data_IF_484413924278
#
_entry.id   IF_484413924278
#
_cell.length_a   1.000
_cell.length_b   1.000
_cell.length_c   1.000
_cell.angle_alpha   90.00
_cell.angle_beta   90.00
_cell.angle_gamma   90.00
#
_symmetry.space_group_name_H-M   'P 1'
#
loop_
_entity.id
_entity.type
_entity.pdbx_description
1 polymer ?
#
# COMPACT_ATOMS: atom_id res chain seq x y z
N UNK A 1 -12.38 -5.64 2.04
CA UNK A 1 -11.79 -5.93 0.35
C UNK A 1 -10.72 -6.53 0.64
N UNK A 2 -10.06 -7.17 -0.41
CA UNK A 2 -8.55 -7.62 -0.81
C UNK A 2 -8.10 -8.20 0.37
N UNK A 3 -8.72 -8.76 0.72
CA UNK A 3 -8.37 -10.30 1.60
C UNK A 3 -7.43 -11.24 0.80
N UNK A 4 -7.50 -11.83 -0.49
CA UNK A 4 -6.41 -12.45 -0.99
C UNK A 4 -5.36 -11.73 -1.40
N UNK A 5 -4.93 -10.49 -1.08
CA UNK A 5 -3.67 -9.35 -1.28
C UNK A 5 -3.09 -9.41 -0.38
N UNK A 6 -1.62 -8.63 -0.28
CA UNK A 6 -0.89 -9.13 0.07
C UNK A 6 -0.98 -8.17 1.18
N UNK A 7 -1.87 -6.85 1.41
CA UNK A 7 -1.48 -5.81 2.69
C UNK A 7 -2.90 -6.61 2.97
N UNK A 8 -4.32 -6.82 2.61
CA UNK A 8 -5.13 -7.35 3.18
C UNK A 8 -5.29 -8.49 3.76
N UNK A 9 -4.18 -9.22 3.44
CA UNK A 9 -4.57 -10.33 3.61
C UNK A 9 -3.59 -10.24 4.80
N UNK A 10 -2.55 -9.53 4.91
CA UNK A 10 -1.65 -9.48 6.41
C UNK A 10 -2.29 -8.50 7.16
N UNK A 11 -2.71 -7.88 7.18
CA UNK A 11 -4.34 -6.99 7.60
C UNK A 11 -5.14 -8.01 8.61
N UNK A 12 -5.87 -8.77 7.68
CA UNK A 12 -6.79 -9.95 7.95
C UNK A 12 -6.22 -10.89 9.00
N UNK A 13 -4.81 -11.82 9.30
CA UNK A 13 -4.22 -12.03 10.14
C UNK A 13 -3.76 -11.64 11.29
N UNK A 14 -3.09 -10.58 11.01
CA UNK A 14 -3.59 -9.56 12.26
C UNK A 14 -4.67 -9.42 12.95
N UNK A 15 -5.38 -9.02 12.35
CA UNK A 15 -6.80 -9.16 13.18
C UNK A 15 -7.06 -10.13 13.57
N UNK A 16 -7.45 -11.30 13.11
CA UNK A 16 -7.48 -12.49 13.65
C UNK A 16 -6.84 -12.89 15.35
N UNK A 17 -5.54 -12.50 14.77
CA UNK A 17 -4.58 -12.94 15.98
C UNK A 17 -4.94 -11.83 17.27
N UNK A 18 -5.85 -11.11 16.91
CA UNK A 18 -6.26 -10.06 17.56
C UNK A 18 -7.54 -10.58 18.59
N UNK A 19 -8.14 -11.17 17.85
CA UNK A 19 -9.67 -11.74 17.76
C UNK A 19 -10.71 -11.52 17.38
N UNK A 20 -10.43 -10.85 16.51
CA UNK A 20 -11.97 -10.11 15.47
C UNK A 20 -12.12 -11.42 14.33
N UNK A 21 -13.48 -10.99 14.33
CA UNK A 21 -14.14 -12.38 13.24
C UNK A 21 -13.89 -11.61 12.03
N UNK A 22 -13.39 -11.88 11.16
CA UNK A 22 -12.77 -11.31 9.75
C UNK A 22 -13.53 -12.18 8.30
N UNK A 23 -14.73 -11.15 7.87
CA UNK A 23 -14.67 -11.73 6.70
C UNK A 23 -14.12 -11.23 5.30
N UNK A 24 -13.49 -12.29 4.54
CA UNK A 24 -12.99 -11.60 3.24
C UNK A 24 -13.34 -11.70 2.26
N UNK A 25 -14.00 -10.46 1.20
CA UNK A 25 -14.21 -10.76 -0.29
C UNK A 25 -13.38 -11.32 -1.22
N UNK A 26 -13.43 -12.43 -2.17
CA UNK A 26 -12.78 -13.19 -2.24
C UNK A 26 -13.60 -13.56 -4.27
N UNK A 27 -13.11 -13.31 -5.01
CA UNK A 27 -13.73 -13.50 -6.66
C UNK A 27 -14.52 -15.04 -7.03
N UNK A 28 -13.69 -15.52 -6.17
CA UNK A 28 -14.34 -17.10 -6.59
C UNK A 28 -14.04 -17.99 -5.33
N UNK A 29 -14.66 -19.09 -5.77
CA UNK A 29 -14.50 -20.04 -5.26
C UNK A 29 -13.57 -20.62 -4.37
N UNK A 30 -12.63 -21.14 -5.45
CA UNK A 30 -10.91 -21.47 -4.98
C UNK A 30 -10.47 -19.88 -4.18
N UNK A 31 -10.39 -18.84 -4.52
CA UNK A 31 -9.53 -18.14 -3.12
C UNK A 31 -10.74 -18.39 -2.43
N UNK A 32 -11.97 -18.13 -1.77
CA UNK A 32 -12.96 -18.24 -1.32
C UNK A 32 -12.40 -19.35 -0.10
N UNK A 33 -12.16 -20.58 -0.59
CA UNK A 33 -11.40 -21.82 0.27
C UNK A 33 -10.20 -21.49 0.85
N UNK A 34 -9.31 -21.04 -0.41
CA UNK A 34 -7.68 -20.68 0.13
C UNK A 34 -7.61 -19.11 1.28
N UNK A 35 -8.96 -18.54 1.38
CA UNK A 35 -8.80 -17.88 2.13
C UNK A 35 -9.53 -18.04 4.08
N UNK A 36 -10.36 -19.08 3.50
CA UNK A 36 -10.99 -19.71 4.50
C UNK A 36 -10.41 -20.56 5.46
N UNK A 37 -9.20 -21.17 4.79
CA UNK A 37 -8.08 -22.12 5.37
C UNK A 37 -7.06 -20.87 6.29
N UNK A 38 -6.81 -20.07 5.84
CA UNK A 38 -6.40 -19.22 6.89
C UNK A 38 -6.98 -18.17 7.88
N UNK A 39 -8.34 -18.85 7.88
CA UNK A 39 -9.22 -18.51 9.32
C UNK A 39 -10.08 -17.12 8.79
N UNK A 40 -10.06 -16.69 7.74
CA UNK A 40 -11.74 -15.50 7.61
C UNK A 40 -12.25 -16.64 7.18
N UNK A 41 -13.99 -15.69 7.29
CA UNK A 41 -15.58 -16.53 6.49
C UNK A 41 -15.60 -16.03 4.88
N UNK A 42 -15.45 -16.46 4.73
CA UNK A 42 -15.59 -16.21 2.95
C UNK A 42 -16.57 -15.33 2.16
N UNK A 43 -16.50 -14.14 1.53
CA UNK A 43 -17.77 -13.84 0.96
C UNK A 43 -17.61 -13.81 -0.33
N UNK A 44 -18.13 -14.59 -1.64
CA UNK A 44 -17.68 -14.65 -2.37
C UNK A 44 -18.12 -14.04 -3.74
N UNK A 45 -17.36 -12.64 -4.70
CA UNK A 45 -17.95 -11.77 -4.97
C UNK A 45 -16.44 -10.69 -5.69
N UNK A 46 -17.03 -9.77 -6.39
CA UNK A 46 -16.06 -8.56 -6.78
C UNK A 46 -16.11 -7.77 -6.59
N UNK A 47 -15.73 -6.30 -6.89
CA UNK A 47 -15.91 -4.99 -6.79
C UNK A 47 -17.26 -4.31 -7.49
N UNK A 48 -17.35 -5.04 -8.42
CA UNK A 48 -18.50 -4.88 -9.52
C UNK A 48 -19.76 -5.47 -8.52
N UNK A 49 -19.91 -6.52 -7.94
CA UNK A 49 -20.98 -7.17 -7.42
C UNK A 49 -21.34 -5.99 -6.11
N UNK A 50 -22.03 -4.66 -6.35
CA UNK A 50 -22.20 -4.20 -5.53
C UNK A 50 -23.46 -3.99 -4.46
N UNK A 51 -24.72 -5.27 -4.90
CA UNK A 51 -25.37 -5.23 -3.33
C UNK A 51 -24.87 -6.64 -2.92
N UNK A 52 -23.76 -7.14 -3.14
CA UNK A 52 -23.37 -7.82 -2.21
C UNK A 52 -21.87 -7.06 -1.06
N UNK A 53 -21.71 -6.54 -1.87
CA UNK A 53 -20.52 -5.29 -0.92
C UNK A 53 -21.60 -4.51 -0.07
N UNK A 54 -22.55 -3.85 -0.70
CA UNK A 54 -23.48 -3.14 0.42
C UNK A 54 -24.36 -4.02 1.26
N UNK A 55 -24.47 -4.68 1.24
CA UNK A 55 -25.10 -6.43 2.10
C UNK A 55 -23.97 -6.32 3.19
N UNK A 56 -22.54 -6.63 3.17
CA UNK A 56 -21.40 -7.11 3.84
C UNK A 56 -20.97 -5.68 4.52
N UNK A 57 -20.82 -4.44 3.89
CA UNK A 57 -20.61 -3.54 4.55
C UNK A 57 -21.70 -3.20 5.32
N UNK A 58 -23.11 -3.30 4.96
CA UNK A 58 -24.01 -3.42 6.27
C UNK A 58 -24.35 -3.85 7.43
N UNK A 59 -23.67 -5.43 7.44
CA UNK A 59 -23.62 -6.33 8.21
C UNK A 59 -22.34 -6.38 9.24
N UNK A 60 -21.21 -5.63 8.91
CA UNK A 60 -19.82 -5.37 9.44
C UNK A 60 -19.97 -4.36 10.43
N UNK A 61 -19.39 -3.92 11.49
CA UNK A 61 -18.69 -3.04 12.52
C UNK A 61 -17.39 -2.14 11.52
N UNK A 62 -17.04 -2.77 10.56
CA UNK A 62 -15.69 -2.19 10.16
C UNK A 62 -15.00 -2.52 8.69
N UNK A 63 -15.46 -1.93 7.53
CA UNK A 63 -15.22 -2.42 6.86
C UNK A 63 -13.46 -1.73 6.12
N UNK A 64 -12.80 -2.75 5.77
CA UNK A 64 -11.40 -2.39 4.88
C UNK A 64 -11.51 -2.71 3.86
N UNK A 65 -10.76 -1.51 3.34
CA UNK A 65 -10.69 -1.67 1.54
C UNK A 65 -9.30 -1.24 1.57
N UNK A 66 -8.84 -2.74 1.22
CA UNK A 66 -7.20 -2.55 0.05
C UNK A 66 -7.40 -3.47 -0.62
N UNK A 67 -8.39 -3.25 -1.54
CA UNK A 67 -8.43 -3.78 -2.83
C UNK A 67 -7.83 -3.15 -4.01
N UNK A 68 -8.32 -2.05 -3.86
CA UNK A 68 -8.40 -1.04 -5.18
C UNK A 68 -8.59 0.79 -4.20
N UNK A 69 -7.71 1.58 -5.09
CA UNK A 69 -7.57 3.06 -4.06
C UNK A 69 -8.09 3.66 -5.00
N UNK A 70 -8.93 3.42 -6.29
CA UNK A 70 -9.37 4.02 -7.26
C UNK A 70 -11.11 3.28 -7.74
N UNK A 71 -11.36 2.73 -7.32
CA UNK A 71 -12.68 1.55 -7.65
C UNK A 71 -14.13 3.07 -6.78
N UNK A 72 -14.03 3.59 -7.78
CA UNK A 72 -15.03 4.47 -7.34
C UNK A 72 -16.52 4.21 -6.96
N UNK A 73 -17.35 2.86 -7.35
CA UNK A 73 -18.53 2.40 -7.13
C UNK A 73 -18.60 1.80 -6.10
N UNK A 74 -17.98 0.92 -5.60
CA UNK A 74 -17.07 0.14 -4.22
C UNK A 74 -17.29 1.09 -3.13
N UNK A 75 -16.08 1.98 -3.47
CA UNK A 75 -16.19 3.06 -2.37
C UNK A 75 -17.69 3.68 -1.72
N UNK A 76 -18.02 4.13 -3.12
CA UNK A 76 -19.30 4.28 -2.90
C UNK A 76 -20.27 4.23 -2.07
N UNK A 77 -20.60 2.55 -2.63
CA UNK A 77 -21.28 1.61 -2.35
C UNK A 77 -21.13 1.59 -0.43
N UNK A 78 -19.78 1.28 -0.25
CA UNK A 78 -19.62 0.80 0.76
C UNK A 78 -20.10 2.48 2.11
N UNK A 79 -19.22 3.75 1.43
CA UNK A 79 -20.30 4.40 2.28
C UNK A 79 -21.47 4.40 2.66
N UNK A 80 -22.35 4.49 1.71
CA UNK A 80 -24.37 4.46 1.70
C UNK A 80 -24.42 3.67 1.80
N UNK A 81 -23.48 2.24 2.21
CA UNK A 81 -24.14 1.55 3.48
C UNK A 81 -23.67 1.84 5.04
N UNK A 82 -22.95 2.93 4.86
CA UNK A 82 -22.55 3.11 6.41
C UNK A 82 -23.03 4.49 6.95
N UNK A 83 -23.75 5.17 5.97
CA UNK A 83 -24.05 6.63 6.42
C UNK A 83 -25.50 6.43 7.42
N UNK A 84 -24.72 7.27 8.55
CA UNK A 84 -25.66 7.54 9.42
C UNK A 84 -25.25 6.61 10.72
N UNK A 85 -24.44 5.82 10.54
CA UNK A 85 -24.47 4.04 11.05
C UNK A 85 -23.15 4.82 12.40
N UNK A 86 -22.29 5.54 12.37
CA UNK A 86 -21.03 5.43 12.49
C UNK A 86 -19.99 4.59 12.96
N UNK A 87 -20.23 3.34 11.65
CA UNK A 87 -19.39 2.31 11.94
C UNK A 87 -17.81 2.78 10.79
N UNK A 88 -17.14 2.16 11.10
CA UNK A 88 -15.76 2.34 10.41
C UNK A 88 -15.44 1.73 9.07
N UNK A 89 -15.35 2.86 8.09
CA UNK A 89 -14.36 2.61 6.97
C UNK A 89 -13.01 3.05 6.98
N UNK A 90 -11.87 1.98 7.19
CA UNK A 90 -10.29 2.17 6.42
C UNK A 90 -10.49 2.00 5.23
N UNK A 91 -9.72 2.96 4.79
CA UNK A 91 -9.43 2.82 3.01
C UNK A 91 -7.91 2.79 2.87
N UNK A 92 -7.24 2.45 1.94
CA UNK A 92 -5.81 2.00 1.92
C UNK A 92 -5.71 2.59 1.00
N UNK A 93 -4.89 4.20 1.09
CA UNK A 93 -3.96 4.36 -0.06
C UNK A 93 -2.66 4.20 -0.51
N UNK A 94 -2.02 5.15 -0.91
CA UNK A 94 -0.57 4.64 -1.27
C UNK A 94 0.50 5.58 -1.70
N UNK A 95 0.99 5.63 -1.06
CA UNK A 95 2.44 6.80 -1.30
C UNK A 95 2.74 7.25 -2.56
N UNK A 96 2.37 6.55 -3.54
CA UNK A 96 2.40 7.34 -4.80
C UNK A 96 1.64 7.95 -5.55
N UNK A 97 0.48 8.52 -4.30
CA UNK A 97 -0.31 9.86 -4.85
C UNK A 97 0.61 11.01 -4.39
N UNK A 98 1.35 11.18 -4.03
CA UNK A 98 2.50 12.25 -3.72
C UNK A 98 3.49 12.36 -4.66
N UNK A 99 3.89 11.34 -5.96
CA UNK A 99 5.31 10.97 -6.48
C UNK A 99 5.07 12.15 -7.73
N UNK A 100 6.49 12.39 -8.23
CA UNK A 100 6.35 13.65 -9.06
C UNK A 100 7.28 12.58 -10.70
N UNK A 101 7.64 13.37 -11.45
CA UNK A 101 8.27 13.04 -13.01
C UNK A 101 9.72 13.66 -12.90
N UNK A 102 10.31 12.80 -11.89
CA UNK A 102 11.99 13.19 -11.90
C UNK A 102 12.85 12.45 -12.50
N UNK A 103 12.16 11.22 -13.38
CA UNK A 103 13.10 10.40 -13.78
C UNK A 103 14.45 9.84 -13.72
N UNK A 104 14.28 9.62 -11.98
CA UNK A 104 15.55 9.25 -11.52
C UNK A 104 15.97 9.87 -10.78
N UNK A 105 16.08 11.52 -10.59
CA UNK A 105 16.85 12.58 -10.13
C UNK A 105 16.18 12.60 -8.36
N UNK A 106 17.29 13.38 -7.54
CA UNK A 106 16.84 13.32 -6.45
C UNK A 106 15.48 14.92 -6.22
N UNK A 107 14.41 14.63 -5.42
CA UNK A 107 13.53 15.62 -4.78
C UNK A 107 14.12 16.26 -3.11
N UNK A 108 14.06 17.09 -2.57
CA UNK A 108 13.82 17.12 -1.87
C UNK A 108 12.41 17.28 -0.79
N UNK A 109 11.58 17.55 -1.78
CA UNK A 109 10.21 17.33 -1.41
C UNK A 109 9.92 16.20 -0.77
N UNK A 110 9.32 16.82 0.92
CA UNK A 110 9.11 15.83 1.76
C UNK A 110 7.17 16.29 2.24
N UNK A 111 6.54 15.18 2.08
CA UNK A 111 5.11 15.14 2.61
C UNK A 111 4.79 14.61 3.77
N UNK A 112 3.46 15.62 4.41
CA UNK A 112 2.84 15.01 5.77
C UNK A 112 1.40 15.00 5.12
N UNK A 113 0.56 14.91 6.82
CA UNK A 113 -0.86 15.39 5.96
C UNK A 113 -1.56 16.73 5.94
N UNK A 114 -0.66 17.85 6.15
CA UNK A 114 -0.72 19.29 6.22
C UNK A 114 -0.16 19.63 4.95
N UNK A 115 0.57 19.12 4.49
CA UNK A 115 1.08 19.82 3.31
C UNK A 115 0.45 19.35 2.36
N UNK A 116 -0.58 20.23 1.25
CA UNK A 116 -1.09 20.50 0.51
C UNK A 116 -0.11 19.85 -1.10
N UNK A 117 -0.96 19.71 -2.45
CA UNK A 117 0.18 19.11 -3.10
C UNK A 117 -1.13 19.23 -4.52
N UNK A 118 -0.86 18.99 -5.41
CA UNK A 118 -1.40 18.82 -6.46
C UNK A 118 -0.78 17.86 -7.15
N UNK A 119 -1.82 16.27 -7.22
CA UNK A 119 -1.53 15.37 -7.67
C UNK A 119 -1.02 15.23 -9.13
N UNK A 120 -0.32 14.25 -9.72
CA UNK A 120 -0.39 14.03 -11.21
C UNK A 120 -1.37 13.60 -11.92
N UNK A 121 -1.77 13.92 -12.86
CA UNK A 121 -2.69 14.05 -13.51
C UNK A 121 -3.77 13.20 -13.49
N UNK A 122 -3.05 11.73 -13.97
CA UNK A 122 -3.40 10.36 -13.28
C UNK A 122 -3.57 9.60 -12.09
N UNK A 123 -3.04 11.05 -10.43
CA UNK A 123 -3.99 10.36 -9.57
C UNK A 123 -4.58 11.50 -9.13
N UNK A 124 -5.19 12.30 -9.88
CA UNK A 124 -5.99 12.83 -9.82
C UNK A 124 -7.83 12.00 -9.41
N UNK A 125 -8.19 11.71 -9.93
CA UNK A 125 -9.35 10.67 -9.15
C UNK A 125 -9.14 10.10 -8.28
N UNK A 126 -7.98 9.43 -8.05
CA UNK A 126 -7.51 8.73 -6.58
C UNK A 126 -7.74 9.85 -5.26
N UNK A 127 -6.86 11.09 -5.98
CA UNK A 127 -6.76 12.50 -4.58
C UNK A 127 -8.32 12.93 -4.46
N UNK A 128 -9.45 13.04 -5.55
CA UNK A 128 -10.25 13.55 -5.39
C UNK A 128 -11.61 12.38 -4.69
N UNK A 129 -11.23 11.11 -4.80
CA UNK A 129 -11.82 10.33 -4.17
C UNK A 129 -11.87 10.35 -2.55
N UNK A 130 -10.34 10.39 -1.61
CA UNK A 130 -10.36 10.57 -0.54
C UNK A 130 -10.42 11.98 0.00
N UNK A 131 -10.47 12.74 -0.83
CA UNK A 131 -10.48 14.05 -0.34
C UNK A 131 -11.86 15.11 -0.51
N UNK A 132 -12.70 14.61 -1.36
CA UNK A 132 -13.78 15.14 -1.36
C UNK A 132 -15.13 13.76 -1.46
N UNK A 133 -14.67 13.09 -1.05
CA UNK A 133 -15.72 11.54 -0.52
C UNK A 133 -14.97 11.27 0.38
N UNK A 134 -14.48 10.18 0.67
CA UNK A 134 -14.25 9.53 1.70
C UNK A 134 -14.09 10.49 3.08
N UNK A 135 -12.56 11.34 3.22
CA UNK A 135 -12.63 11.72 4.67
C UNK A 135 -14.15 12.91 4.66
N UNK A 136 -14.77 13.74 4.22
CA UNK A 136 -15.68 14.29 4.34
C UNK A 136 -16.88 12.99 4.44
N UNK A 137 -17.26 12.34 4.39
CA UNK A 137 -18.17 11.20 4.84
C UNK A 137 -18.15 11.31 6.27
N UNK A 138 -17.49 11.45 7.08
CA UNK A 138 -16.86 11.77 8.34
C UNK A 138 -18.19 12.50 8.93
N UNK A 139 -18.30 13.97 7.88
CA UNK A 139 -19.60 14.48 8.68
C UNK A 139 -21.01 13.95 8.66
N UNK A 140 -20.94 12.92 7.99
CA UNK A 140 -22.38 12.03 7.60
C UNK A 140 -22.47 10.66 8.91
N UNK A 141 -22.15 10.88 9.22
CA UNK A 141 -21.85 9.39 11.00
C UNK A 141 -21.28 8.24 10.32
N UNK A 142 -20.09 8.25 9.08
CA UNK A 142 -19.04 7.39 8.75
C UNK A 142 -17.88 7.71 9.53
N UNK A 143 -17.41 6.66 10.53
CA UNK A 143 -15.93 6.88 11.20
C UNK A 143 -15.23 6.55 9.88
N UNK A 144 -14.46 7.67 8.83
CA UNK A 144 -13.80 7.11 7.90
C UNK A 144 -11.99 7.36 8.28
N UNK A 145 -11.38 6.55 7.71
CA UNK A 145 -9.59 6.90 8.02
C UNK A 145 -9.09 6.39 6.74
N UNK A 146 -7.91 6.97 6.63
CA UNK A 146 -7.07 6.66 5.43
C UNK A 146 -5.94 6.60 6.21
N UNK A 147 -5.58 5.18 5.68
CA UNK A 147 -3.97 4.58 5.52
C UNK A 147 -3.00 4.88 4.25
N UNK A 148 -2.16 5.16 4.11
CA UNK A 148 -1.20 5.85 3.05
C UNK A 148 -0.60 5.18 3.28
N UNK A 149 0.34 3.60 3.32
CA UNK A 149 1.53 3.14 3.02
C UNK A 149 2.62 3.86 2.07
N UNK A 150 3.88 3.63 2.31
CA UNK A 150 4.76 4.12 1.16
C UNK A 150 4.93 2.53 0.67
N UNK A 151 6.45 2.36 0.01
CA UNK A 151 6.81 1.28 -0.84
C UNK A 151 7.04 0.20 0.39
N UNK A 152 6.01 -1.17 0.53
CA UNK A 152 6.03 -2.11 1.19
C UNK A 152 6.77 -3.32 0.99
N UNK A 153 7.53 -3.35 1.75
CA UNK A 153 8.49 -4.63 1.93
C UNK A 153 8.13 -5.36 2.64
N UNK A 154 9.24 -6.80 2.63
CA UNK A 154 9.06 -8.00 3.82
C UNK A 154 7.76 -9.37 3.66
N UNK A 155 8.10 -9.91 4.03
CA UNK A 155 6.72 -11.04 3.91
C UNK A 155 5.62 -11.14 4.30
N UNK A 156 4.45 -10.93 3.75
CA UNK A 156 3.03 -11.36 4.37
C UNK A 156 2.44 -12.26 4.74
N UNK A 157 1.75 -12.37 6.14
CA UNK A 157 1.02 -13.48 6.19
C UNK A 157 -0.13 -13.98 5.73
N UNK A 158 -1.16 -13.35 5.04
CA UNK A 158 -1.78 -13.56 4.45
C UNK A 158 -1.89 -14.39 3.00
N UNK A 159 -2.66 -14.49 2.19
CA UNK A 159 -1.92 -15.49 1.16
C UNK A 159 -1.36 -15.27 0.24
N UNK A 160 -1.18 -14.13 -0.65
CA UNK A 160 -0.10 -13.22 -1.18
C UNK A 160 0.58 -13.10 0.02
N UNK A 161 2.13 -13.49 -0.32
CA UNK A 161 3.25 -13.52 0.37
C UNK A 161 4.29 -12.39 -0.25
N UNK A 162 4.12 -11.93 -1.00
CA UNK A 162 5.27 -10.82 -1.17
C UNK A 162 4.29 -9.60 -2.02
N UNK A 163 5.21 -8.40 -1.62
CA UNK A 163 5.36 -6.97 -2.31
C UNK A 163 5.29 -6.66 -4.05
N UNK A 164 5.03 -5.36 -4.32
CA UNK A 164 5.07 -5.80 -5.69
C UNK A 164 6.40 -4.89 -6.39
N UNK A 165 7.22 -4.15 -5.68
CA UNK A 165 8.27 -3.32 -6.33
C UNK A 165 9.46 -3.83 -6.37
N UNK A 166 9.69 -4.45 -5.03
CA UNK A 166 10.86 -4.90 -4.69
C UNK A 166 11.42 -6.18 -5.09
N UNK A 167 10.56 -7.23 -5.59
CA UNK A 167 10.23 -8.87 -6.08
C UNK A 167 10.34 -8.71 -7.63
N UNK A 168 9.70 -7.09 -7.93
CA UNK A 168 10.25 -6.96 -9.51
C UNK A 168 11.33 -6.51 -10.02
N UNK A 169 11.68 -5.97 -9.26
CA UNK A 169 13.10 -5.40 -9.21
C UNK A 169 14.13 -6.50 -9.35
N UNK A 170 14.25 -7.73 -8.65
CA UNK A 170 14.80 -8.85 -8.23
C UNK A 170 14.47 -9.98 -9.81
N UNK A 171 13.32 -10.16 -9.35
CA UNK A 171 13.31 -10.54 -11.46
C UNK A 171 13.85 -10.03 -12.41
N UNK A 172 13.47 -8.71 -12.39
CA UNK A 172 14.19 -7.92 -13.35
C UNK A 172 16.07 -8.41 -13.50
N UNK A 173 16.39 -8.46 -12.42
CA UNK A 173 17.59 -8.24 -12.29
C UNK A 173 18.19 -9.64 -12.44
N UNK A 174 17.50 -10.98 -12.17
CA UNK A 174 17.67 -12.20 -12.38
C UNK A 174 18.08 -12.24 -13.90
N UNK A 175 16.45 -11.87 -14.31
CA UNK A 175 16.56 -11.86 -16.44
C UNK A 175 17.68 -11.11 -16.94
N UNK A 176 18.31 -10.10 -16.60
CA UNK A 176 18.85 -9.23 -17.11
C UNK A 176 20.41 -9.74 -16.91
N UNK A 177 20.86 -10.61 -15.98
CA UNK A 177 21.98 -10.73 -15.43
C UNK A 177 22.69 -9.73 -14.50
N UNK A 178 21.72 -8.85 -14.08
CA UNK A 178 22.33 -7.16 -13.79
C UNK A 178 21.10 -6.73 -13.12
N UNK A 179 21.72 -5.47 -12.13
CA UNK A 179 20.13 -4.72 -11.40
C UNK A 179 20.56 -3.41 -12.14
N UNK A 180 19.37 -2.83 -12.31
CA UNK A 180 19.28 -1.82 -12.81
C UNK A 180 18.47 -0.45 -12.27
N UNK A 181 18.58 0.69 -12.27
CA UNK A 181 17.58 2.17 -11.94
C UNK A 181 17.92 3.26 -13.09
N UNK A 182 16.92 3.82 -13.14
CA UNK A 182 16.31 4.91 -14.24
C UNK A 182 17.54 5.90 -13.90
N UNK A 183 18.33 6.37 -14.39
CA UNK A 183 18.92 7.88 -14.57
C UNK A 183 19.92 7.76 -13.88
N UNK A 184 20.08 8.99 -12.78
CA UNK A 184 20.93 8.88 -11.57
C UNK A 184 20.36 7.56 -10.50
N UNK A 185 19.15 7.56 -10.57
CA UNK A 185 18.61 6.65 -9.82
C UNK A 185 18.46 7.25 -7.79
N UNK A 186 18.72 8.83 -7.95
CA UNK A 186 18.96 9.32 -6.94
C UNK A 186 17.37 9.93 -6.35
N UNK A 187 16.66 9.66 -7.02
CA UNK A 187 14.66 9.39 -6.55
C UNK A 187 15.09 8.22 -5.30
N UNK A 188 13.88 9.29 -4.39
CA UNK A 188 13.68 8.14 -3.11
C UNK A 188 12.77 7.80 -2.78
N UNK A 189 12.01 6.50 -2.61
CA UNK A 189 10.71 6.38 -1.82
C UNK A 189 11.13 5.81 -0.63
N UNK A 190 10.13 6.32 0.30
CA UNK A 190 9.66 6.13 1.56
C UNK A 190 9.68 4.54 1.78
N UNK A 191 10.20 3.96 3.26
CA UNK A 191 9.81 2.52 3.14
C UNK A 191 9.16 2.04 4.03
N UNK A 192 8.31 0.68 4.20
CA UNK A 192 7.58 0.57 5.72
C UNK A 192 7.79 -1.10 5.35
N UNK A 193 7.86 -1.97 6.50
CA UNK A 193 7.28 -3.40 6.39
C UNK A 193 6.30 -3.76 6.65
N UNK A 194 5.95 -4.56 5.85
CA UNK A 194 4.47 -5.02 6.09
C UNK A 194 3.56 -5.64 7.12
N UNK A 195 4.55 -5.74 8.40
CA UNK A 195 4.13 -6.00 9.78
C UNK A 195 3.82 -5.09 10.37
N UNK A 196 5.01 -3.69 10.28
CA UNK A 196 4.17 -2.36 10.81
C UNK A 196 3.78 -1.84 10.20
N UNK A 197 3.20 -1.74 8.91
CA UNK A 197 2.19 -1.96 8.20
C UNK A 197 0.89 -2.32 8.68
N UNK A 198 0.85 -3.70 8.96
CA UNK A 198 -0.66 -4.07 9.44
C UNK A 198 -0.79 -3.74 10.70
N UNK A 199 0.21 -3.48 11.66
CA UNK A 199 -0.35 -3.45 13.27
C UNK A 199 -1.00 -1.15 13.05
N UNK A 200 -0.24 -0.86 11.74
CA UNK A 200 -0.78 0.38 12.15
C UNK A 200 -2.37 0.44 11.87
N UNK A 201 -3.15 -0.42 11.06
CA UNK A 201 -4.60 -0.76 10.67
C UNK A 201 -5.19 -0.98 12.22
N UNK A 202 -4.48 -1.67 13.14
CA UNK A 202 -5.17 -2.13 14.20
C UNK A 202 -4.94 -0.97 14.83
N UNK A 203 -3.67 -0.35 15.19
CA UNK A 203 -3.97 0.81 15.74
C UNK A 203 -4.90 1.92 15.67
N UNK A 204 -4.95 2.35 14.21
CA UNK A 204 -5.95 2.99 13.71
C UNK A 204 -7.35 3.03 14.02
N UNK A 205 -7.92 1.70 14.33
CA UNK A 205 -9.03 1.07 14.45
C UNK A 205 -9.22 1.51 15.48
N UNK A 206 -8.27 1.01 16.50
CA UNK A 206 -8.32 1.40 18.23
C UNK A 206 -8.63 2.96 18.62
N UNK A 207 -7.22 3.80 18.18
CA UNK A 207 -7.50 4.93 18.63
C UNK A 207 -7.50 6.38 17.58
N UNK A 208 -7.65 6.29 16.19
CA UNK A 208 -8.19 6.84 15.03
C UNK A 208 -9.46 7.76 15.41
N UNK A 209 -9.22 9.31 15.05
CA UNK A 209 -10.37 9.96 14.89
C UNK A 209 -11.01 9.77 13.49
N UNK A 210 -12.26 9.77 13.81
CA UNK A 210 -13.02 9.92 11.97
C UNK A 210 -12.26 11.14 11.26
N UNK A 211 -12.55 11.55 10.19
CA UNK A 211 -11.80 11.87 9.19
C UNK A 211 -10.65 12.10 9.16
N UNK A 212 -9.82 11.03 9.65
CA UNK A 212 -8.49 11.17 9.61
C UNK A 212 -7.27 10.45 8.38
N UNK A 213 -6.46 10.89 8.16
CA UNK A 213 -5.28 10.12 7.11
C UNK A 213 -3.72 10.24 7.96
N UNK A 214 -3.57 9.24 7.63
CA UNK A 214 -2.27 8.90 7.98
C UNK A 214 -0.88 8.19 7.16
N UNK A 215 -0.07 8.83 6.95
CA UNK A 215 1.17 8.73 6.22
C UNK A 215 2.13 7.67 7.11
N UNK A 216 2.23 6.45 6.25
CA UNK A 216 3.30 5.41 6.91
C UNK A 216 4.61 4.88 6.47
N UNK A 217 5.37 5.63 7.39
CA UNK A 217 7.14 5.01 6.77
C UNK A 217 7.62 4.49 7.69
N UNK A 218 8.45 3.78 7.80
CA UNK A 218 9.52 3.58 8.92
C UNK A 218 11.10 3.95 8.21
N UNK A 219 11.43 4.36 7.10
CA UNK A 219 12.88 4.61 6.77
C UNK A 219 12.65 5.24 5.42
N UNK A 220 13.55 5.50 4.33
CA UNK A 220 13.99 5.91 3.17
C UNK A 220 14.92 5.72 2.47
N UNK A 221 14.98 4.98 1.18
CA UNK A 221 16.08 4.83 0.35
C UNK A 221 16.44 5.58 -1.00
N UNK A 222 16.99 5.21 -1.42
CA UNK A 222 17.21 5.78 -3.09
C UNK A 222 16.99 4.50 -3.98
N UNK A 223 16.44 4.21 -5.24
CA UNK A 223 16.42 3.19 -6.17
C UNK A 223 17.30 2.85 -6.59
N UNK A 224 18.73 3.63 -6.78
CA UNK A 224 19.95 3.15 -6.94
C UNK A 224 20.64 2.51 -5.85
N UNK A 225 20.31 2.71 -4.45
CA UNK A 225 21.03 1.56 -3.47
C UNK A 225 19.83 0.38 -3.23
N UNK A 226 18.48 0.31 -3.55
CA UNK A 226 17.75 -0.84 -3.61
C UNK A 226 18.44 -1.47 -4.99
N UNK A 227 18.26 -1.11 -5.92
CA UNK A 227 19.22 -1.75 -6.80
C UNK A 227 20.13 -2.09 -6.88
N UNK A 228 21.46 -1.38 -6.17
CA UNK A 228 22.58 -2.13 -5.40
C UNK A 228 22.52 -3.13 -4.86
N UNK A 229 21.94 -3.18 -3.83
CA UNK A 229 21.16 -4.25 -2.50
C UNK A 229 20.97 -5.41 -3.59
N UNK A 230 20.05 -5.53 -4.64
CA UNK A 230 19.64 -6.34 -5.36
C UNK A 230 20.66 -6.96 -6.08
N UNK A 231 21.87 -6.26 -6.79
CA UNK A 231 22.86 -7.08 -7.25
C UNK A 231 23.59 -7.77 -6.41
N UNK A 232 24.17 -6.88 -5.05
CA UNK A 232 24.56 -8.00 -4.30
C UNK A 232 24.02 -9.35 -3.99
N UNK A 233 22.71 -9.19 -3.69
CA UNK A 233 22.84 -9.95 -2.78
C UNK A 233 22.41 -11.21 -4.22
N UNK A 234 22.34 -11.10 -5.66
CA UNK A 234 22.98 -11.26 -6.59
C UNK A 234 24.20 -11.99 -7.19
N UNK A 235 24.59 -11.59 -6.50
CA UNK A 235 26.17 -11.96 -6.78
C UNK A 235 26.66 -11.14 -7.94
N UNK A 236 25.89 -10.23 -8.70
CA UNK A 236 26.32 -9.27 -10.06
C UNK A 236 27.55 -8.55 -10.33
N UNK A 237 27.76 -8.92 -11.36
CA UNK A 237 28.38 -7.75 -11.74
C UNK A 237 28.82 -7.19 -13.26
N UNK A 238 28.36 -5.72 -13.23
CA UNK A 238 28.40 -5.11 -12.39
C UNK A 238 27.58 -4.93 -11.15
N UNK A 239 27.70 -4.62 -9.95
CA UNK A 239 26.44 -4.84 -8.78
C UNK A 239 25.07 -4.08 -9.22
N UNK A 240 24.72 -2.79 -10.20
CA UNK A 240 23.66 -2.29 -10.61
C UNK A 240 24.12 -1.61 -11.89
N UNK A 241 23.40 -1.15 -12.87
CA UNK A 241 23.79 -0.33 -13.92
C UNK A 241 22.21 0.73 -14.55
N UNK A 242 22.61 2.02 -14.37
CA UNK A 242 21.90 3.13 -15.22
C UNK A 242 21.09 2.57 -16.13
N UNK A 243 19.72 2.90 -16.73
CA UNK A 243 19.32 2.56 -17.93
C UNK A 243 18.40 3.54 -18.43
N UNK A 244 17.68 3.86 -19.32
CA UNK A 244 17.27 5.10 -19.93
C UNK A 244 15.86 4.50 -19.54
N UNK A 245 14.77 5.51 -19.44
CA UNK A 245 13.52 5.86 -19.31
C UNK A 245 12.97 4.82 -20.20
N UNK A 246 13.16 4.74 -21.64
CA UNK A 246 12.71 4.36 -22.71
C UNK A 246 13.06 2.31 -22.39
N UNK A 247 14.76 2.19 -22.07
CA UNK A 247 14.47 0.90 -21.69
C UNK A 247 14.17 0.23 -20.31
N UNK A 248 14.00 0.71 -19.67
CA UNK A 248 13.09 0.74 -18.13
C UNK A 248 11.47 0.46 -18.75
N UNK A 249 11.01 1.08 -19.43
CA UNK A 249 9.35 0.82 -20.08
C UNK A 249 9.58 -0.62 -20.90
N UNK A 250 10.54 -1.08 -21.65
CA UNK A 250 10.79 -1.90 -21.72
C UNK A 250 10.99 -3.65 -20.50
N UNK A 251 11.61 -3.26 -19.77
CA UNK A 251 11.91 -3.98 -18.41
C UNK A 251 10.43 -4.35 -17.48
N UNK A 252 9.83 -3.54 -16.90
CA UNK A 252 8.96 -3.45 -16.07
C UNK A 252 7.17 -2.88 -16.53
N UNK A 253 7.79 -1.96 -17.82
CA UNK A 253 5.99 -1.62 -18.59
C UNK A 253 5.72 0.05 -17.85
N UNK A 254 5.04 0.72 -18.57
CA UNK A 254 5.12 1.64 -18.22
C UNK A 254 4.59 2.19 -16.57
N UNK A 255 3.34 1.71 -15.94
CA UNK A 255 3.16 1.87 -14.31
C UNK A 255 4.71 1.82 -13.58
N UNK A 256 4.96 0.78 -14.05
CA UNK A 256 5.49 0.14 -12.42
C UNK A 256 7.38 1.13 -13.17
N UNK A 257 7.94 1.29 -14.03
CA UNK A 257 8.79 2.03 -14.72
C UNK A 257 8.40 3.78 -14.06
N UNK A 258 7.41 4.25 -14.29
CA UNK A 258 6.93 5.75 -13.54
C UNK A 258 7.29 5.86 -12.09
N UNK A 259 6.70 4.66 -11.32
CA UNK A 259 6.99 4.29 -9.97
C UNK A 259 8.28 4.39 -9.48
N UNK A 260 9.22 3.90 -10.33
CA UNK A 260 10.63 3.82 -9.52
C UNK A 260 11.67 4.51 -9.99
N UNK A 261 11.23 5.31 -11.21
CA UNK A 261 11.54 6.62 -11.79
C UNK A 261 11.17 7.63 -10.81
N UNK A 262 10.43 7.61 -10.25
CA UNK A 262 10.13 8.67 -9.06
C UNK A 262 10.00 9.28 -7.69
N UNK A 263 10.43 9.88 -7.29
CA UNK A 263 10.39 10.31 -5.55
C UNK A 263 8.96 10.33 -5.06
N UNK A 264 8.59 9.49 -4.10
CA UNK A 264 7.36 9.45 -2.95
C UNK A 264 8.25 9.60 -1.51
N UNK A 265 8.13 10.69 -1.31
CA UNK A 265 9.02 11.25 0.27
C UNK A 265 7.74 11.17 1.26
N UNK A 266 7.65 10.55 2.52
CA UNK A 266 6.51 10.83 3.72
C UNK A 266 6.94 11.18 4.39
N UNK A 267 6.38 11.82 5.51
CA UNK A 267 6.76 11.38 6.89
C UNK A 267 5.49 10.68 7.59
N UNK A 268 5.79 10.04 8.72
CA UNK A 268 4.50 9.56 9.12
C UNK A 268 4.59 10.26 11.02
N UNK A 269 4.38 11.27 11.14
CA UNK A 269 4.29 12.48 12.24
C UNK A 269 3.04 12.07 12.84
N UNK A 270 2.12 12.20 11.80
CA UNK A 270 0.97 11.66 12.72
C UNK A 270 0.44 10.78 12.80
N UNK A 271 0.73 9.71 12.34
CA UNK A 271 0.29 8.61 12.63
C UNK A 271 1.28 7.90 14.04
N UNK A 272 2.41 8.42 14.34
CA UNK A 272 3.29 8.31 15.86
C UNK A 272 2.51 9.01 17.05
N UNK A 273 2.25 10.17 16.45
CA UNK A 273 1.46 11.47 17.63
C UNK A 273 0.18 10.84 17.85
N UNK A 274 -0.98 10.43 16.97
CA UNK A 274 -2.07 10.32 17.27
C UNK A 274 -2.58 9.04 17.41
N UNK A 275 -1.93 8.03 16.74
CA UNK A 275 -2.19 6.44 17.27
C UNK A 275 -1.30 5.86 17.59
N UNK A 276 0.07 6.28 18.43
CA UNK A 276 0.71 6.08 18.56
C UNK A 276 1.60 4.62 17.81
N UNK A 277 1.44 4.57 16.45
CA UNK A 277 2.42 3.78 15.68
C UNK A 277 3.75 3.87 15.91
N UNK A 278 4.36 3.39 16.46
CA UNK A 278 6.02 2.89 16.34
C UNK A 278 6.40 1.86 15.40
N UNK A 279 6.84 2.06 14.22
CA UNK A 279 7.34 1.40 13.66
C UNK A 279 8.71 0.47 14.26
N UNK A 280 9.17 -0.69 13.92
CA UNK A 280 9.93 -1.81 14.59
C UNK A 280 11.02 -2.37 13.99
N UNK A 281 10.56 -2.24 12.58
CA UNK A 281 11.80 -2.46 11.66
C UNK A 281 11.54 -1.51 10.66
N UNK A 282 13.34 -0.60 10.71
CA UNK A 282 13.40 0.05 10.57
C UNK A 282 14.84 -0.27 9.75
N UNK A 283 14.67 -0.49 8.16
CA UNK A 283 15.61 -0.91 7.36
C UNK A 283 15.83 -0.44 6.08
N UNK A 284 17.61 -0.43 6.00
CA UNK A 284 17.87 -0.08 4.93
C UNK A 284 18.11 -1.07 3.37
N UNK A 285 18.65 -0.38 2.59
CA UNK A 285 18.83 -1.12 1.44
C UNK A 285 18.90 -2.72 1.43
N UNK A 286 20.15 -3.08 1.86
CA UNK A 286 20.57 -4.21 2.44
C UNK A 286 19.62 -5.37 3.19
N UNK A 287 19.10 -4.59 4.21
CA UNK A 287 18.25 -5.31 5.06
C UNK A 287 16.51 -5.79 4.14
N UNK A 288 16.12 -4.69 4.02
CA UNK A 288 15.01 -4.40 2.80
C UNK A 288 14.92 -5.63 1.75
N UNK A 289 16.03 -5.70 1.40
CA UNK A 289 16.42 -7.42 0.09
C UNK A 289 16.14 -8.16 0.51
N UNK A 290 17.18 -8.37 1.58
CA UNK A 290 17.35 -9.83 2.89
C UNK A 290 15.59 -10.00 3.27
N UNK A 291 14.96 -9.12 3.66
CA UNK A 291 13.28 -9.42 3.41
C UNK A 291 12.65 -9.64 2.76
N UNK A 292 13.12 -9.80 1.45
CA UNK A 292 12.28 -9.22 0.59
C UNK A 292 12.45 -10.84 -0.48
N UNK A 293 13.40 -11.50 -0.52
CA UNK A 293 14.21 -12.66 -0.87
C UNK A 293 14.07 -14.10 -0.11
N UNK A 294 13.16 -15.48 -0.44
CA UNK A 294 13.60 -16.37 0.20
C UNK A 294 14.12 -17.54 -1.28
#
# INVERSE_FOLDING_TARGET
>A
LGAPGYIGGTVAQKLISEGHVVHGLARDNKKAEEIEELGQIPIVGGLDDLDIIYKAASDSEVVINAASTNHVYSIRTILDALEGTNKTFIHTSGSSIVSDYSVGTYSQEIYNEYKTFRPLPEKAIWYSLERDLILPSSNKGVRTIILCPCMIFGYGTGLRKESIQIPLMIRAAKSLGKSVYVGNGENIWSNVHIDDCANAYLLALENAQSGSLFYLESSQNTIRNLASAVGKHLRQNPVSKSVTLGEAYKIWGPHMTLSLCSNSRITSEMARKSIGWAPKLVYDADQIISESVL
#
